data_IF_957717502014
#
_entry.id   IF_957717502014
#
_cell.length_a   1.000
_cell.length_b   1.000
_cell.length_c   1.000
_cell.angle_alpha   90.00
_cell.angle_beta   90.00
_cell.angle_gamma   90.00
#
_symmetry.space_group_name_H-M   'P 1'
#
loop_
_entity.id
_entity.type
_entity.pdbx_description
1 polymer ?
#
# COMPACT_ATOMS: atom_id res chain seq x y z
N UNK A 1 79.34 -21.01 11.96
CA UNK A 1 79.01 -19.82 11.32
C UNK A 1 77.73 -19.64 10.76
N UNK A 2 76.78 -18.35 10.79
CA UNK A 2 75.62 -18.28 10.49
C UNK A 2 74.72 -18.76 9.54
N UNK A 3 73.63 -19.15 9.30
CA UNK A 3 72.75 -18.51 8.80
C UNK A 3 71.13 -19.43 8.66
N UNK A 4 69.84 -18.50 9.71
CA UNK A 4 68.40 -18.33 9.17
C UNK A 4 67.77 -18.86 8.01
N UNK A 5 66.98 -19.73 8.37
CA UNK A 5 65.65 -19.62 7.28
C UNK A 5 64.56 -20.07 8.34
N UNK A 6 63.31 -19.14 8.68
CA UNK A 6 62.55 -19.39 9.54
C UNK A 6 61.62 -20.78 9.16
N UNK A 7 61.10 -20.53 10.46
CA UNK A 7 59.25 -21.17 10.68
C UNK A 7 58.73 -20.43 11.45
N UNK A 8 57.44 -19.68 10.77
CA UNK A 8 56.73 -18.60 11.05
C UNK A 8 55.80 -20.15 12.20
N UNK A 9 55.91 -20.32 13.40
CA UNK A 9 54.58 -20.69 14.01
C UNK A 9 53.46 -19.73 14.54
N UNK A 10 52.66 -19.99 13.50
CA UNK A 10 51.38 -18.74 14.09
C UNK A 10 50.68 -19.19 15.38
N UNK A 11 51.47 -18.61 16.82
CA UNK A 11 50.70 -18.66 17.92
C UNK A 11 49.05 -17.87 17.40
N UNK A 12 48.17 -18.69 17.26
CA UNK A 12 46.73 -18.67 17.16
C UNK A 12 46.22 -18.85 19.15
N UNK A 13 46.62 -17.47 19.95
CA UNK A 13 45.57 -17.61 20.70
C UNK A 13 44.48 -16.94 20.30
N UNK A 14 43.57 -17.56 20.93
CA UNK A 14 41.96 -17.90 20.62
C UNK A 14 41.85 -17.02 21.95
N UNK A 15 41.12 -15.48 21.82
CA UNK A 15 40.69 -14.24 21.70
C UNK A 15 39.18 -14.68 22.13
N UNK A 16 38.88 -15.36 21.82
CA UNK A 16 37.62 -16.02 21.65
C UNK A 16 36.81 -16.05 22.71
N UNK A 17 37.73 -17.48 24.19
CA UNK A 17 36.90 -17.55 25.16
C UNK A 17 36.94 -16.53 26.17
N UNK A 18 37.47 -15.40 25.86
CA UNK A 18 37.59 -14.52 27.06
C UNK A 18 35.91 -13.37 26.37
N UNK A 19 35.99 -13.88 25.60
CA UNK A 19 34.29 -13.06 24.83
C UNK A 19 33.28 -13.69 25.44
N UNK A 20 33.13 -15.21 25.35
CA UNK A 20 32.18 -16.09 25.79
C UNK A 20 31.82 -15.72 27.16
N UNK A 21 33.54 -15.54 28.01
CA UNK A 21 33.11 -15.85 29.35
C UNK A 21 32.73 -14.33 29.53
N UNK A 22 32.44 -13.00 29.11
CA UNK A 22 31.64 -12.17 29.57
C UNK A 22 30.64 -12.35 29.18
N UNK A 23 29.54 -12.59 28.18
CA UNK A 23 29.18 -12.63 27.51
C UNK A 23 27.99 -14.01 28.63
N UNK A 24 28.94 -14.97 29.18
CA UNK A 24 28.05 -15.56 30.21
C UNK A 24 28.32 -14.80 31.22
N UNK A 25 28.96 -13.85 31.89
CA UNK A 25 28.33 -13.11 33.13
C UNK A 25 27.89 -12.05 32.41
N UNK A 26 27.52 -11.68 32.23
CA UNK A 26 26.38 -10.46 31.74
C UNK A 26 25.24 -11.04 31.73
N UNK A 27 24.91 -12.07 31.18
CA UNK A 27 23.69 -13.11 31.22
C UNK A 27 23.55 -13.79 32.32
N UNK A 28 23.89 -13.71 33.16
CA UNK A 28 24.04 -14.93 35.08
C UNK A 28 22.95 -13.84 35.65
N UNK A 29 21.52 -14.37 35.54
CA UNK A 29 20.27 -13.93 36.33
C UNK A 29 20.64 -12.78 36.84
N UNK A 30 19.86 -12.35 36.11
CA UNK A 30 18.74 -11.31 36.20
C UNK A 30 17.48 -11.54 35.87
N UNK A 31 16.61 -12.59 36.31
CA UNK A 31 15.05 -13.00 35.86
C UNK A 31 14.39 -12.18 35.65
N UNK A 32 14.79 -10.84 35.40
CA UNK A 32 13.69 -9.54 34.68
C UNK A 32 13.71 -9.95 33.47
N UNK A 33 13.68 -10.93 32.53
CA UNK A 33 13.11 -10.88 31.50
C UNK A 33 11.77 -9.95 31.44
N UNK A 34 11.21 -9.37 30.49
CA UNK A 34 10.26 -8.26 30.08
C UNK A 34 9.38 -9.29 29.51
N UNK A 35 8.57 -10.08 29.97
CA UNK A 35 7.42 -10.79 30.24
C UNK A 35 6.51 -10.32 29.28
N UNK A 36 6.82 -10.19 28.25
CA UNK A 36 5.21 -10.00 27.19
C UNK A 36 4.19 -11.01 27.23
N UNK A 37 3.58 -10.02 28.29
CA UNK A 37 1.95 -10.81 28.79
C UNK A 37 1.31 -10.07 27.90
N UNK A 38 0.46 -11.23 27.11
CA UNK A 38 -0.56 -11.61 26.09
C UNK A 38 -1.41 -11.09 27.27
N UNK A 39 -1.50 -9.47 27.19
CA UNK A 39 -2.88 -9.32 27.71
C UNK A 39 -4.12 -9.57 26.61
N UNK A 40 -5.25 -10.48 27.25
CA UNK A 40 -6.31 -10.78 26.21
C UNK A 40 -6.44 -9.50 25.07
N UNK A 41 -6.36 -9.93 23.95
CA UNK A 41 -6.10 -8.78 22.42
C UNK A 41 -7.34 -8.38 22.10
N UNK A 42 -8.31 -7.80 22.65
CA UNK A 42 -9.60 -7.35 21.90
C UNK A 42 -9.16 -7.39 20.51
N UNK A 43 -9.98 -8.15 19.65
CA UNK A 43 -9.95 -8.30 18.32
C UNK A 43 -10.01 -6.47 17.89
N UNK A 44 -9.48 -6.36 16.87
CA UNK A 44 -9.44 -5.09 16.32
C UNK A 44 -10.42 -4.99 15.38
N UNK A 45 -10.74 -3.44 15.50
CA UNK A 45 -12.35 -3.45 14.77
C UNK A 45 -12.12 -4.11 13.02
N UNK A 46 -13.11 -4.57 12.71
CA UNK A 46 -12.95 -5.31 11.03
C UNK A 46 -14.48 -5.34 11.24
N UNK A 47 -14.71 -4.37 9.72
CA UNK A 47 -15.62 -4.25 8.50
C UNK A 47 -15.87 -4.62 7.65
N UNK A 48 -17.14 -5.82 7.10
CA UNK A 48 -16.91 -6.26 5.50
C UNK A 48 -18.25 -6.32 5.49
N UNK A 49 -18.50 -6.23 3.96
CA UNK A 49 -19.77 -6.01 3.05
C UNK A 49 -19.77 -5.77 1.72
N UNK A 50 -20.69 -5.36 1.33
CA UNK A 50 -20.56 -5.68 -0.17
C UNK A 50 -21.75 -3.91 -0.77
N UNK A 51 -21.16 -3.54 -1.70
CA UNK A 51 -22.15 -2.17 -2.36
C UNK A 51 -22.01 -2.40 -3.81
N UNK A 52 -23.15 -1.70 -4.06
CA UNK A 52 -23.60 -2.05 -5.84
C UNK A 52 -22.40 -1.04 -6.24
N UNK A 53 -22.07 -1.38 -7.55
CA UNK A 53 -21.24 -0.49 -8.04
C UNK A 53 -21.80 0.11 -9.98
N UNK A 54 -21.93 1.67 -9.28
CA UNK A 54 -22.78 2.06 -10.46
C UNK A 54 -24.13 2.09 -10.95
N UNK A 55 -24.49 1.42 -11.82
CA UNK A 55 -25.68 1.23 -12.58
C UNK A 55 -25.42 -0.29 -12.88
N UNK A 56 -24.05 -1.02 -12.67
CA UNK A 56 -24.43 -2.28 -12.82
C UNK A 56 -24.92 -3.15 -11.65
N UNK A 57 -25.13 -4.55 -12.57
CA UNK A 57 -26.03 -5.39 -11.16
C UNK A 57 -24.89 -6.08 -10.39
N UNK A 58 -23.32 -5.33 -9.83
CA UNK A 58 -22.49 -5.99 -9.81
C UNK A 58 -22.06 -5.59 -8.37
N UNK A 59 -22.02 -6.24 -7.22
CA UNK A 59 -21.43 -6.02 -6.14
C UNK A 59 -20.17 -5.75 -5.80
N UNK A 60 -19.48 -5.08 -5.66
CA UNK A 60 -17.98 -4.66 -5.27
C UNK A 60 -17.97 -5.64 -3.69
N UNK A 61 -17.01 -6.37 -3.37
CA UNK A 61 -16.87 -6.83 -1.56
C UNK A 61 -15.90 -5.46 -1.08
N UNK A 62 -16.05 -5.23 0.30
CA UNK A 62 -15.08 -4.45 0.96
C UNK A 62 -14.55 -5.44 2.15
N UNK A 63 -13.87 -5.28 2.25
CA UNK A 63 -12.75 -5.31 3.70
C UNK A 63 -11.94 -4.42 4.29
N UNK A 64 -12.56 -3.71 5.81
CA UNK A 64 -12.22 -2.21 5.93
C UNK A 64 -11.33 -2.83 7.67
N UNK A 65 -10.27 -2.68 7.72
CA UNK A 65 -9.75 -3.13 9.16
C UNK A 65 -9.58 -1.52 9.93
N UNK A 66 -9.33 -1.54 11.20
CA UNK A 66 -8.24 -0.52 11.92
C UNK A 66 -7.08 -1.50 12.47
N UNK A 67 -5.76 -0.86 12.80
CA UNK A 67 -4.66 -0.98 13.48
C UNK A 67 -4.75 -0.95 14.53
N UNK A 68 -5.76 0.22 15.28
CA UNK A 68 -5.79 0.84 16.67
C UNK A 68 -7.77 0.47 17.25
N UNK A 69 -7.67 0.31 18.27
CA UNK A 69 -9.09 0.12 18.79
C UNK A 69 -9.99 1.51 18.96
N UNK A 70 -11.07 2.06 18.37
CA UNK A 70 -11.64 2.97 18.20
C UNK A 70 -12.98 2.64 18.38
N UNK A 71 -14.10 4.23 18.55
CA UNK A 71 -15.30 3.68 18.63
C UNK A 71 -16.06 4.08 17.61
N UNK A 72 -15.50 3.91 16.20
CA UNK A 72 -15.36 4.11 15.45
C UNK A 72 -16.98 2.98 14.56
N UNK A 73 -18.17 4.25 13.87
CA UNK A 73 -19.45 3.33 13.67
C UNK A 73 -18.94 3.13 12.36
N UNK A 74 -19.81 1.68 11.87
CA UNK A 74 -19.88 0.81 10.73
C UNK A 74 -19.55 1.72 9.54
N UNK A 75 -20.25 3.11 9.95
CA UNK A 75 -20.75 4.11 8.23
C UNK A 75 -19.22 4.84 8.13
N UNK A 76 -18.65 4.80 8.93
CA UNK A 76 -16.84 5.26 8.69
C UNK A 76 -16.22 4.08 7.83
N UNK A 77 -16.68 3.18 8.08
CA UNK A 77 -15.39 2.00 7.41
C UNK A 77 -16.28 1.71 5.96
N UNK A 78 -17.39 1.66 5.94
CA UNK A 78 -18.25 1.64 4.30
C UNK A 78 -17.48 3.17 3.75
N UNK A 79 -17.54 4.21 4.63
CA UNK A 79 -17.21 5.61 3.41
C UNK A 79 -15.57 5.85 2.89
N UNK A 80 -14.92 5.24 4.22
CA UNK A 80 -13.39 4.69 3.22
C UNK A 80 -13.34 3.44 2.62
N UNK A 81 -14.46 2.77 2.41
CA UNK A 81 -14.18 2.06 1.28
C UNK A 81 -14.63 2.29 -0.09
N UNK A 82 -15.71 3.07 0.36
CA UNK A 82 -16.56 4.06 -1.03
C UNK A 82 -15.68 4.72 -1.67
N UNK A 83 -14.85 5.93 -1.18
CA UNK A 83 -13.49 6.55 -1.14
C UNK A 83 -12.87 5.91 -1.87
N UNK A 84 -11.93 4.64 -1.16
CA UNK A 84 -10.59 4.05 -2.23
C UNK A 84 -11.54 3.50 -3.17
N UNK A 85 -12.81 3.04 -3.37
CA UNK A 85 -13.22 2.66 -4.60
C UNK A 85 -13.57 3.69 -5.57
N UNK A 86 -13.61 4.69 -5.41
CA UNK A 86 -14.00 5.88 -6.05
C UNK A 86 -12.54 6.75 -6.85
N UNK A 87 -11.52 6.51 -6.00
CA UNK A 87 -10.22 7.14 -6.21
C UNK A 87 -9.57 5.94 -7.48
N UNK A 88 -9.80 4.48 -6.96
CA UNK A 88 -9.13 3.75 -7.98
C UNK A 88 -9.72 4.22 -9.34
N UNK A 89 -11.13 4.44 -9.39
CA UNK A 89 -11.94 4.68 -10.67
C UNK A 89 -10.97 5.93 -11.02
N UNK A 90 -11.32 7.23 -10.44
CA UNK A 90 -10.31 8.46 -10.99
C UNK A 90 -9.37 8.14 -11.13
N UNK A 91 -8.13 7.49 -10.58
CA UNK A 91 -7.03 7.22 -11.02
C UNK A 91 -6.88 6.59 -12.35
N UNK A 92 -7.75 5.41 -12.55
CA UNK A 92 -7.43 4.42 -13.43
C UNK A 92 -8.20 5.68 -15.01
N UNK A 93 -9.01 6.37 -14.32
CA UNK A 93 -9.73 7.24 -15.46
C UNK A 93 -8.58 8.30 -15.96
N UNK A 94 -7.68 9.22 -15.04
CA UNK A 94 -6.33 9.98 -15.46
C UNK A 94 -5.49 9.18 -16.33
N UNK A 95 -5.10 8.04 -15.72
CA UNK A 95 -4.16 7.22 -16.07
C UNK A 95 -3.84 7.00 -17.75
N UNK A 96 -5.12 6.76 -18.32
CA UNK A 96 -5.37 6.52 -19.62
C UNK A 96 -6.06 7.66 -20.47
N UNK A 97 -6.02 8.75 -19.40
CA UNK A 97 -5.99 10.06 -20.63
C UNK A 97 -7.69 10.56 -20.62
N UNK A 98 -8.71 10.03 -19.56
CA UNK A 98 -9.97 10.64 -19.78
C UNK A 98 -10.20 11.25 -18.72
N UNK A 99 -10.57 12.78 -19.61
CA UNK A 99 -11.09 14.06 -18.75
C UNK A 99 -11.82 13.74 -17.29
N UNK A 100 -11.62 14.73 -16.37
CA UNK A 100 -11.55 14.59 -14.89
C UNK A 100 -12.19 15.88 -14.42
N UNK A 101 -13.53 15.99 -13.81
CA UNK A 101 -14.15 16.66 -13.56
C UNK A 101 -13.08 17.14 -12.23
N UNK A 102 -13.69 19.10 -12.12
CA UNK A 102 -13.07 19.59 -10.90
C UNK A 102 -13.27 19.19 -9.47
N UNK A 103 -14.44 18.24 -9.41
CA UNK A 103 -14.77 17.01 -8.06
C UNK A 103 -13.57 16.42 -7.53
N UNK A 104 -13.61 15.90 -9.25
CA UNK A 104 -12.41 14.39 -9.03
C UNK A 104 -11.12 14.84 -8.58
N UNK A 105 -10.60 15.81 -9.29
CA UNK A 105 -9.46 16.74 -9.01
C UNK A 105 -9.26 16.54 -7.17
N UNK A 106 -10.43 16.97 -6.42
CA UNK A 106 -9.77 17.14 -4.98
C UNK A 106 -9.64 16.14 -4.36
N UNK A 107 -10.28 14.62 -4.79
CA UNK A 107 -9.85 13.43 -4.09
C UNK A 107 -8.63 12.97 -4.29
N UNK A 108 -7.87 13.41 -4.86
CA UNK A 108 -6.11 13.13 -5.09
C UNK A 108 -5.15 14.53 -5.03
N UNK A 109 -4.14 14.57 -4.07
CA UNK A 109 -3.02 15.40 -4.39
C UNK A 109 -2.40 15.69 -5.77
N UNK A 110 -2.36 16.67 -6.21
CA UNK A 110 -1.53 17.34 -7.31
C UNK A 110 -0.17 16.21 -7.94
N UNK A 111 0.75 15.75 -6.85
CA UNK A 111 1.30 15.47 -7.16
C UNK A 111 0.89 14.02 -7.68
N UNK A 112 -0.08 13.16 -7.26
CA UNK A 112 -0.96 12.01 -7.89
C UNK A 112 -1.29 12.57 -9.31
N UNK A 113 -2.21 13.18 -9.29
CA UNK A 113 -2.51 13.75 -10.57
C UNK A 113 -1.51 14.27 -11.11
N UNK A 114 -0.18 14.82 -11.17
CA UNK A 114 0.96 14.92 -12.45
C UNK A 114 1.54 13.30 -12.76
N UNK A 115 1.17 12.59 -11.44
CA UNK A 115 2.25 11.12 -11.98
C UNK A 115 1.05 9.82 -12.88
N UNK A 116 -0.18 10.24 -12.69
CA UNK A 116 -1.04 9.32 -13.31
C UNK A 116 -1.13 10.22 -15.29
N UNK A 117 -1.02 11.88 -14.82
CA UNK A 117 -1.08 12.26 -16.41
C UNK A 117 -0.17 11.87 -16.92
N UNK A 118 1.48 11.52 -16.37
CA UNK A 118 2.42 11.25 -17.10
C UNK A 118 2.41 9.93 -17.34
N UNK A 119 1.96 9.34 -16.76
CA UNK A 119 1.54 7.88 -16.81
C UNK A 119 0.85 7.63 -18.52
N UNK A 120 0.11 8.39 -18.91
CA UNK A 120 -0.79 8.57 -19.87
C UNK A 120 -0.25 9.35 -20.78
N UNK A 121 0.94 10.11 -20.42
CA UNK A 121 1.59 11.19 -21.46
C UNK A 121 2.77 9.83 -22.20
N UNK A 122 3.38 8.54 -21.29
CA UNK A 122 4.65 8.36 -21.73
C UNK A 122 3.58 6.71 -22.55
N UNK A 123 2.50 6.31 -22.32
CA UNK A 123 1.58 5.32 -22.83
C UNK A 123 1.23 5.70 -24.66
N UNK A 124 0.81 7.23 -24.41
CA UNK A 124 0.19 7.86 -25.48
C UNK A 124 1.34 8.02 -26.41
N UNK A 125 2.33 8.32 -26.34
CA UNK A 125 4.01 8.29 -26.99
C UNK A 125 4.30 7.04 -27.63
N UNK A 126 3.87 5.91 -27.12
CA UNK A 126 3.89 4.58 -27.46
C UNK A 126 3.09 3.98 -28.29
N UNK A 127 2.18 4.65 -28.17
CA UNK A 127 0.79 4.16 -29.39
C UNK A 127 1.02 5.65 -30.81
N UNK A 128 0.79 6.79 -30.56
CA UNK A 128 1.41 7.62 -31.96
C UNK A 128 2.82 6.71 -32.41
N UNK A 129 3.84 6.56 -31.93
CA UNK A 129 4.95 6.27 -32.68
C UNK A 129 4.75 5.05 -33.17
N UNK A 130 4.15 4.14 -32.40
CA UNK A 130 3.06 2.70 -33.52
C UNK A 130 2.28 2.76 -34.28
N UNK A 131 1.76 4.00 -34.76
CA UNK A 131 0.39 4.56 -35.50
C UNK A 131 -0.96 3.41 -34.77
N UNK A 132 -1.03 3.10 -33.79
CA UNK A 132 -1.77 2.32 -32.86
C UNK A 132 -2.82 3.12 -32.29
N UNK A 133 -3.96 3.66 -32.98
CA UNK A 133 -4.77 4.86 -32.52
C UNK A 133 -6.42 3.60 -31.99
N UNK A 134 -6.36 2.53 -32.49
CA UNK A 134 -7.15 1.95 -32.12
C UNK A 134 -7.05 1.00 -30.35
N UNK A 135 -5.90 0.92 -30.53
CA UNK A 135 -5.57 0.49 -29.09
C UNK A 135 -5.65 1.30 -27.76
N UNK A 136 -5.07 2.71 -28.26
CA UNK A 136 -5.36 3.83 -27.30
C UNK A 136 -6.55 4.40 -27.36
N UNK A 137 -7.78 4.18 -28.38
CA UNK A 137 -8.89 4.38 -27.93
C UNK A 137 -9.84 2.93 -26.98
N UNK A 138 -9.61 2.01 -27.40
CA UNK A 138 -9.61 0.87 -26.69
C UNK A 138 -9.60 0.95 -25.03
N UNK A 139 -8.22 1.08 -24.87
CA UNK A 139 -8.05 1.60 -23.28
C UNK A 139 -8.82 2.75 -23.14
N UNK A 140 -9.12 3.85 -23.64
CA UNK A 140 -9.84 4.72 -22.79
C UNK A 140 -11.53 4.65 -22.62
N UNK A 141 -12.05 4.04 -23.49
CA UNK A 141 -13.74 3.42 -23.98
C UNK A 141 -14.24 2.61 -22.55
N UNK A 142 -13.45 1.95 -22.33
CA UNK A 142 -13.94 0.74 -20.89
C UNK A 142 -14.13 1.37 -20.05
N UNK A 143 -14.70 1.08 -19.28
CA UNK A 143 -15.17 1.74 -17.89
C UNK A 143 -13.94 0.70 -16.98
N UNK A 144 -13.95 1.50 -15.53
CA UNK A 144 -13.51 0.89 -14.72
C UNK A 144 -14.42 0.47 -13.83
N UNK A 145 -14.06 -1.13 -13.16
CA UNK A 145 -15.13 -1.94 -12.94
C UNK A 145 -14.36 -2.41 -10.99
N UNK A 146 -14.38 -1.45 -10.07
CA UNK A 146 -14.06 -2.53 -9.10
C UNK A 146 -14.81 -3.49 -8.86
N UNK A 147 -13.66 -4.22 -7.68
CA UNK A 147 -14.16 -5.69 -7.63
C UNK A 147 -14.44 -5.98 -6.08
N UNK A 148 -13.01 -5.39 -5.90
CA UNK A 148 -12.94 -5.69 -3.80
C UNK A 148 -12.19 -4.61 -3.84
N UNK A 149 -12.24 -4.16 -2.52
CA UNK A 149 -11.55 -3.44 -1.95
C UNK A 149 -11.16 -4.06 -0.35
N UNK A 150 -9.87 -3.85 -0.07
CA UNK A 150 -8.92 -4.18 1.23
C UNK A 150 -8.37 -2.97 2.15
N UNK A 151 -8.97 -2.32 2.66
CA UNK A 151 -8.30 -1.08 3.55
C UNK A 151 -7.97 -1.37 4.81
N UNK A 152 -7.09 -0.58 5.22
CA UNK A 152 -6.44 -0.37 6.51
C UNK A 152 -6.68 1.03 7.20
N UNK A 153 -7.35 0.96 8.16
CA UNK A 153 -7.34 2.35 8.96
C UNK A 153 -6.19 2.61 9.72
N UNK A 154 -4.52 2.98 9.35
CA UNK A 154 -3.64 2.83 10.30
C UNK A 154 -3.59 4.07 11.66
N UNK A 155 -4.67 5.10 11.41
CA UNK A 155 -4.83 6.05 12.17
C UNK A 155 -6.14 6.94 11.87
N UNK A 156 -6.26 7.57 12.96
CA UNK A 156 -7.52 8.45 13.25
C UNK A 156 -7.32 9.84 11.32
N UNK A 157 -6.19 9.91 11.25
CA UNK A 157 -6.18 10.84 9.93
C UNK A 157 -5.55 9.51 8.59
N UNK A 158 -4.50 8.60 8.81
CA UNK A 158 -4.56 7.72 7.52
C UNK A 158 -4.88 6.62 7.45
N UNK A 159 -5.88 5.98 5.84
CA UNK A 159 -5.84 5.19 5.70
C UNK A 159 -5.10 4.74 4.71
N UNK A 160 -4.81 3.33 4.26
CA UNK A 160 -3.94 2.64 3.12
C UNK A 160 -5.75 1.87 2.57
N UNK A 161 -5.70 1.59 1.15
CA UNK A 161 -6.14 0.41 0.62
C UNK A 161 -5.50 -0.11 -0.61
N UNK A 162 -5.89 -1.29 -1.13
CA UNK A 162 -6.07 -1.89 -1.84
C UNK A 162 -7.55 -2.49 -2.65
N UNK A 163 -7.90 -1.87 -3.87
CA UNK A 163 -8.60 -2.21 -4.94
C UNK A 163 -8.61 -2.58 -6.07
N UNK A 164 -9.35 -3.99 -6.18
CA UNK A 164 -8.92 -4.60 -7.56
C UNK A 164 -9.72 -4.19 -8.48
N UNK A 165 -9.83 -4.51 -9.30
CA UNK A 165 -10.91 -4.00 -10.50
C UNK A 165 -10.24 -4.24 -11.82
N UNK A 166 -11.15 -4.62 -13.05
CA UNK A 166 -10.87 -4.80 -13.98
C UNK A 166 -11.95 -3.57 -15.07
N UNK A 167 -11.00 -3.61 -16.63
CA UNK A 167 -10.75 -3.17 -17.54
C UNK A 167 -10.52 -3.67 -18.85
N UNK A 168 -12.65 -3.77 -19.08
CA UNK A 168 -12.41 -4.79 -19.76
C UNK A 168 -12.18 -6.42 -19.01
N UNK A 169 -11.37 -7.02 -20.29
CA UNK A 169 -11.26 -8.61 -19.58
C UNK A 169 -9.87 -8.71 -18.72
N UNK A 170 -9.41 -7.70 -18.62
CA UNK A 170 -8.13 -7.70 -17.48
C UNK A 170 -8.35 -7.10 -16.47
N UNK A 171 -7.36 -7.80 -15.41
CA UNK A 171 -7.67 -7.22 -13.52
C UNK A 171 -6.28 -6.47 -13.41
N UNK A 172 -6.77 -5.53 -12.38
CA UNK A 172 -5.34 -4.53 -12.28
C UNK A 172 -5.64 -4.58 -11.04
N UNK A 173 -4.50 -3.80 -9.99
CA UNK A 173 -4.73 -3.01 -8.90
C UNK A 173 -4.38 -1.27 -8.67
N UNK A 174 -4.97 -1.15 -7.73
CA UNK A 174 -4.46 0.00 -7.32
C UNK A 174 -4.04 0.17 -5.73
N UNK A 175 -3.42 0.72 -5.17
CA UNK A 175 -2.70 0.84 -4.08
C UNK A 175 -2.56 2.38 -3.53
N UNK A 176 -3.40 2.62 -2.61
CA UNK A 176 -3.87 3.43 -2.24
C UNK A 176 -3.33 4.36 -0.59
N UNK A 177 -2.89 5.23 -0.72
CA UNK A 177 -2.50 6.23 0.85
C UNK A 177 -3.73 7.42 0.55
N UNK A 178 -4.25 7.62 1.76
CA UNK A 178 -5.23 8.87 2.22
C UNK A 178 -4.71 9.60 3.28
N UNK A 179 -4.66 10.70 3.47
CA UNK A 179 -4.51 11.63 4.31
C UNK A 179 -6.00 12.47 4.84
N UNK A 180 -6.43 12.35 6.03
CA UNK A 180 -7.30 13.02 6.20
C UNK A 180 -7.19 14.54 6.80
N UNK A 181 -7.47 15.59 6.28
CA UNK A 181 -7.46 17.20 6.41
C UNK A 181 -8.45 17.76 6.28
N UNK A 182 -8.56 18.56 7.70
CA UNK A 182 -10.14 19.18 7.75
C UNK A 182 -11.17 18.74 7.59
N UNK A 183 -11.23 17.27 8.04
CA UNK A 183 -12.51 16.48 7.39
C UNK A 183 -12.81 15.76 6.50
N UNK A 184 -11.71 16.17 5.34
CA UNK A 184 -11.51 15.79 4.56
C UNK A 184 -10.46 14.48 3.61
N UNK A 185 -10.84 13.07 3.21
CA UNK A 185 -9.89 12.15 2.96
C UNK A 185 -9.39 12.52 1.96
N UNK A 186 -8.22 12.99 1.53
CA UNK A 186 -7.26 13.22 0.60
C UNK A 186 -6.49 11.97 -0.44
N UNK A 187 -6.51 11.44 -1.12
CA UNK A 187 -5.20 10.38 -1.95
C UNK A 187 -4.17 11.03 -1.85
N UNK A 188 -2.83 10.62 -1.45
CA UNK A 188 -1.91 11.23 -1.60
C UNK A 188 -0.66 10.37 -1.89
N UNK A 189 -1.13 8.93 -1.75
CA UNK A 189 -0.13 7.77 -3.01
C UNK A 189 -0.93 6.85 -3.66
N UNK A 190 -0.84 6.59 -5.29
CA UNK A 190 -1.43 5.99 -5.94
C UNK A 190 -0.62 5.33 -6.44
N UNK A 191 -0.65 3.81 -6.74
CA UNK A 191 -0.03 3.24 -7.79
C UNK A 191 -0.91 2.29 -8.28
N UNK A 192 -0.31 1.80 -9.43
CA UNK A 192 -1.47 1.34 -10.26
C UNK A 192 -0.93 -0.71 -11.09
N UNK A 193 -0.99 -1.20 -10.45
CA UNK A 193 -0.30 -2.60 -11.16
C UNK A 193 -1.68 -3.51 -12.17
#
# INVERSE_FOLDING_TARGET
MNNTLGTIVSDNYDENDAFWEVVKNDFAANDDHPTFKWNDRKPLPVYEGSFLVGSSHFMATYHVSSCFNNSADEELYLDLALRACKVACIASDISRGRPISSQMRKALSEECIFKLENMWYLIFQCFSDKHDEYTSWQLRCKPTMPRMINGMLISPTRFEAVVLFSIGSLNYCASLAFKSQNGSWICTLVDLG
#
